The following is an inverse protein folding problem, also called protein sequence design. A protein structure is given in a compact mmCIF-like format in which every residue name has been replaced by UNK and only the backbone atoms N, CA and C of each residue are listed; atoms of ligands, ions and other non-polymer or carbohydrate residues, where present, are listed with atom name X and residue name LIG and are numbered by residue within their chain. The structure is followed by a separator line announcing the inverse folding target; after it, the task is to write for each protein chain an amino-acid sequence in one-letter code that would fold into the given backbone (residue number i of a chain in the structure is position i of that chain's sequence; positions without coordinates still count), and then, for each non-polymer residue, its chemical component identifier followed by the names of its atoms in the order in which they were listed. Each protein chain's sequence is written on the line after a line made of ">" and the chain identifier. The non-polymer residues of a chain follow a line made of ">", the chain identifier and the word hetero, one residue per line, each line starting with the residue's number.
data_IF_562916585434
#
_entry.id   IF_562916585434
#
_cell.length_a   1.000
_cell.length_b   1.000
_cell.length_c   1.000
_cell.angle_alpha   90.00
_cell.angle_beta   90.00
_cell.angle_gamma   90.00
#
_symmetry.space_group_name_H-M   'P 1'
#
loop_
_entity.id
_entity.type
_entity.pdbx_description
1 polymer ?
#
# COMPACT_ATOMS: atom_id res chain seq x y z
N UNK A 1 -20.78 -51.56 42.68
CA UNK A 1 -20.54 -51.12 41.35
C UNK A 1 -20.18 -50.21 41.06
N UNK A 2 -19.04 -49.45 40.94
CA UNK A 2 -18.93 -48.15 41.08
C UNK A 2 -18.65 -47.81 39.25
N UNK A 3 -19.60 -47.45 38.53
CA UNK A 3 -19.20 -46.52 37.13
C UNK A 3 -18.31 -45.30 37.48
N UNK A 4 -17.03 -45.89 36.87
CA UNK A 4 -16.12 -44.56 36.88
C UNK A 4 -16.79 -43.90 35.28
N UNK A 5 -17.28 -42.68 35.20
CA UNK A 5 -17.09 -41.88 33.67
C UNK A 5 -16.33 -41.31 33.71
N UNK A 6 -15.19 -41.64 32.66
CA UNK A 6 -14.35 -40.65 32.14
C UNK A 6 -14.23 -39.65 31.13
N UNK A 7 -14.47 -38.68 31.73
CA UNK A 7 -14.61 -37.18 30.58
C UNK A 7 -13.48 -37.03 29.75
N UNK A 8 -13.55 -37.74 28.58
CA UNK A 8 -12.42 -36.66 27.38
C UNK A 8 -12.35 -35.55 27.53
N UNK A 9 -11.61 -34.61 28.25
CA UNK A 9 -11.37 -33.46 27.39
C UNK A 9 -10.92 -33.13 26.09
N UNK A 10 -11.27 -32.72 25.03
CA UNK A 10 -11.19 -32.53 23.51
C UNK A 10 -10.48 -31.16 23.65
N UNK A 11 -9.21 -30.69 23.83
CA UNK A 11 -8.42 -29.86 23.60
C UNK A 11 -8.07 -29.31 22.14
N UNK A 12 -8.68 -28.18 21.94
CA UNK A 12 -9.26 -27.81 20.29
C UNK A 12 -7.60 -26.88 20.66
N UNK A 13 -7.02 -27.20 19.61
CA UNK A 13 -5.71 -26.09 19.55
C UNK A 13 -6.17 -24.85 18.52
N UNK A 14 -6.33 -23.95 19.10
CA UNK A 14 -6.68 -22.74 18.64
C UNK A 14 -5.05 -22.39 17.42
N UNK A 15 -5.10 -22.81 16.20
CA UNK A 15 -3.64 -22.71 15.27
C UNK A 15 -3.88 -21.14 15.71
N UNK A 16 -2.68 -20.23 15.76
CA UNK A 16 -2.29 -19.32 15.38
C UNK A 16 -2.81 -18.68 14.13
N UNK A 17 -3.78 -17.23 14.09
CA UNK A 17 -3.94 -16.73 12.69
C UNK A 17 -2.66 -16.01 12.34
N UNK A 18 -1.89 -16.25 11.69
CA UNK A 18 -0.98 -15.29 10.92
C UNK A 18 -1.42 -14.52 10.39
N UNK A 19 -0.61 -12.96 10.53
CA UNK A 19 -1.28 -12.22 9.83
C UNK A 19 -0.51 -12.08 8.76
N UNK A 20 -1.21 -11.71 7.09
CA UNK A 20 -0.23 -12.11 6.04
C UNK A 20 0.41 -11.13 6.25
N UNK A 21 2.06 -11.68 6.21
CA UNK A 21 2.65 -10.44 5.85
C UNK A 21 2.77 -10.32 4.78
N UNK A 22 2.13 -10.65 3.55
CA UNK A 22 2.10 -9.54 2.00
C UNK A 22 1.10 -9.41 2.34
N UNK A 23 0.38 -8.50 3.24
CA UNK A 23 -1.05 -7.36 3.03
C UNK A 23 -0.30 -6.56 3.71
N UNK A 24 -0.37 -5.37 3.14
CA UNK A 24 0.01 -3.95 4.09
C UNK A 24 -1.41 -2.76 3.57
N UNK A 25 -1.61 -1.98 4.82
CA UNK A 25 -2.91 -1.03 5.06
C UNK A 25 -2.18 0.18 5.16
N UNK A 26 -2.27 1.08 4.36
CA UNK A 26 -1.51 2.30 4.24
C UNK A 26 -2.96 3.53 4.46
N UNK A 27 -3.01 4.62 5.29
CA UNK A 27 -4.34 5.17 5.41
C UNK A 27 -3.65 6.84 5.06
N UNK A 28 -4.52 7.53 4.51
CA UNK A 28 -4.17 8.68 4.16
C UNK A 28 -5.13 9.96 4.90
N UNK A 29 -5.08 11.24 4.40
CA UNK A 29 -5.75 12.24 5.17
C UNK A 29 -5.99 13.59 5.06
N UNK A 30 -6.98 14.38 5.12
CA UNK A 30 -6.79 15.86 4.70
C UNK A 30 -5.98 16.70 4.96
N UNK A 31 -4.76 16.12 6.02
CA UNK A 31 -3.80 17.10 6.18
C UNK A 31 -2.58 16.67 5.00
N UNK A 32 -2.97 16.31 4.20
CA UNK A 32 -1.70 15.53 3.06
C UNK A 32 -0.50 14.40 3.80
N UNK A 33 -1.07 13.57 4.12
CA UNK A 33 -0.08 12.76 5.14
C UNK A 33 -0.56 11.36 5.04
N UNK A 34 0.19 10.57 4.96
CA UNK A 34 0.07 8.78 5.30
C UNK A 34 0.14 8.64 6.37
N UNK A 35 -0.27 7.50 7.15
CA UNK A 35 -0.28 7.02 8.79
C UNK A 35 1.12 6.14 8.91
N UNK A 36 2.22 6.02 7.60
CA UNK A 36 3.40 5.62 7.67
C UNK A 36 4.70 6.03 6.83
N UNK A 37 5.71 6.63 6.80
CA UNK A 37 6.75 6.64 6.06
C UNK A 37 7.18 5.33 6.02
N UNK A 38 7.46 4.21 6.19
CA UNK A 38 8.17 3.25 5.76
C UNK A 38 7.13 1.81 5.67
N UNK A 39 6.97 0.78 4.89
CA UNK A 39 6.68 -0.05 4.43
C UNK A 39 7.36 -1.36 4.26
N UNK A 40 7.86 -2.25 4.93
CA UNK A 40 8.22 -3.43 4.66
C UNK A 40 7.33 -4.57 4.24
N UNK A 41 8.05 -5.71 3.48
CA UNK A 41 7.47 -6.95 3.34
C UNK A 41 8.58 -8.25 3.46
N UNK A 42 8.52 -9.38 3.96
CA UNK A 42 9.65 -10.37 3.47
C UNK A 42 9.87 -10.90 1.91
N UNK A 43 10.86 -11.13 2.23
CA UNK A 43 12.04 -11.34 0.65
C UNK A 43 11.00 -12.86 -0.19
N UNK A 44 10.27 -13.45 1.05
CA UNK A 44 9.04 -14.78 0.71
C UNK A 44 7.59 -14.30 0.24
N UNK A 45 7.44 -13.14 0.26
CA UNK A 45 6.36 -12.33 -0.33
C UNK A 45 6.53 -12.35 -2.14
N UNK A 46 5.69 -13.37 -3.00
CA UNK A 46 5.71 -12.98 -3.76
C UNK A 46 5.07 -12.44 -5.14
N UNK A 47 3.72 -11.54 -3.97
CA UNK A 47 2.85 -11.06 -4.49
C UNK A 47 2.71 -10.27 -3.41
N UNK A 48 2.59 -9.32 -3.50
CA UNK A 48 1.84 -7.80 -2.03
C UNK A 48 0.32 -7.25 -2.63
N UNK A 49 -0.29 -7.45 -1.61
CA UNK A 49 -1.88 -6.83 -1.51
C UNK A 49 -1.22 -5.61 -0.96
N UNK A 50 -1.66 -4.40 -1.33
CA UNK A 50 -2.11 -3.23 -0.56
C UNK A 50 -3.28 -2.59 -0.70
N UNK A 51 -3.75 -2.14 0.49
CA UNK A 51 -4.81 -1.35 0.77
C UNK A 51 -4.67 -0.41 1.07
N UNK A 52 -5.20 1.18 0.32
CA UNK A 52 -4.86 2.30 0.65
C UNK A 52 -6.70 2.58 1.13
N UNK A 53 -6.98 3.95 1.93
CA UNK A 53 -8.22 3.86 2.66
C UNK A 53 -7.88 5.72 2.66
N UNK A 54 -8.87 6.52 2.33
CA UNK A 54 -8.61 8.13 2.70
C UNK A 54 -9.83 8.15 3.81
N UNK A 55 -9.26 8.47 5.06
CA UNK A 55 -9.83 8.41 5.90
C UNK A 55 -10.27 9.74 6.34
N UNK A 56 -9.85 10.74 5.40
CA UNK A 56 -10.48 12.62 5.19
C UNK A 56 -12.20 11.93 4.60
N UNK A 57 -12.22 13.77 4.50
CA UNK A 57 -13.67 14.05 4.21
C UNK A 57 -13.75 14.85 2.40
N UNK A 58 -12.34 15.32 2.52
CA UNK A 58 -12.56 16.25 0.97
C UNK A 58 -12.44 15.05 -0.30
N UNK A 59 -13.72 15.88 -0.99
CA UNK A 59 -13.46 15.15 -2.57
C UNK A 59 -12.08 14.66 -3.21
N UNK A 60 -12.41 14.17 -3.87
CA UNK A 60 -11.04 13.85 -4.84
C UNK A 60 -10.32 14.78 -5.18
N UNK A 61 -11.16 15.54 -6.12
CA UNK A 61 -10.55 16.53 -6.67
C UNK A 61 -9.46 17.29 -6.01
N UNK A 62 -9.96 17.89 -4.73
CA UNK A 62 -9.48 19.00 -3.70
C UNK A 62 -8.51 18.26 -2.96
N UNK A 63 -8.67 16.98 -2.35
CA UNK A 63 -7.46 16.15 -1.67
C UNK A 63 -7.38 14.44 -2.25
N UNK A 64 -7.18 14.25 -3.53
CA UNK A 64 -7.22 12.91 -4.02
C UNK A 64 -5.74 12.36 -3.53
N UNK A 65 -5.86 11.35 -3.09
CA UNK A 65 -4.91 10.34 -2.54
C UNK A 65 -4.93 9.03 -3.65
N UNK A 66 -3.46 8.63 -3.68
CA UNK A 66 -3.56 7.39 -4.28
C UNK A 66 -2.20 6.93 -3.70
N UNK A 67 -1.28 5.61 -4.00
CA UNK A 67 -0.25 5.35 -4.00
C UNK A 67 0.49 4.74 -4.93
N UNK A 68 1.33 5.08 -4.74
CA UNK A 68 2.81 4.55 -6.13
C UNK A 68 3.91 4.47 -5.92
N UNK A 69 4.63 3.69 -6.33
CA UNK A 69 5.68 2.53 -5.90
C UNK A 69 6.85 2.85 -7.44
N UNK A 70 8.20 2.93 -6.80
CA UNK A 70 8.97 3.64 -8.27
C UNK A 70 10.33 2.81 -7.44
N UNK A 71 11.75 2.96 -8.62
CA UNK A 71 12.31 2.90 -7.38
C UNK A 71 13.13 4.28 -7.07
N UNK A 72 13.56 4.65 -5.97
CA UNK A 72 13.91 5.84 -5.45
C UNK A 72 14.61 7.19 -6.42
N UNK A 73 15.42 6.53 -7.44
CA UNK A 73 16.27 7.30 -8.79
C UNK A 73 14.85 7.93 -9.66
N UNK A 74 13.96 7.46 -9.97
CA UNK A 74 12.98 7.54 -10.48
C UNK A 74 11.85 8.43 -10.45
N UNK A 75 11.68 8.79 -8.60
CA UNK A 75 10.47 9.08 -8.00
C UNK A 75 9.96 10.43 -8.59
N UNK A 76 11.06 11.34 -8.13
CA UNK A 76 10.83 12.72 -8.39
C UNK A 76 10.39 12.97 -9.76
N UNK A 77 11.17 12.26 -10.74
CA UNK A 77 11.02 12.63 -12.01
C UNK A 77 9.78 12.17 -12.51
N UNK A 78 9.07 10.72 -12.13
CA UNK A 78 7.43 10.06 -12.07
C UNK A 78 6.73 11.10 -11.44
N UNK A 79 7.37 11.69 -10.48
CA UNK A 79 5.97 12.97 -9.80
C UNK A 79 5.62 13.81 -10.76
N UNK A 80 6.47 14.55 -11.21
CA UNK A 80 7.00 15.68 -11.76
C UNK A 80 6.22 15.37 -13.19
N UNK A 81 6.61 14.57 -14.13
CA UNK A 81 5.72 13.98 -15.05
C UNK A 81 4.68 14.03 -15.06
N UNK A 82 3.82 13.35 -14.12
CA UNK A 82 2.56 12.68 -13.45
C UNK A 82 1.31 13.95 -13.66
N UNK A 83 2.29 15.15 -13.00
CA UNK A 83 1.71 16.88 -12.98
C UNK A 83 0.33 16.84 -14.04
N UNK A 84 1.43 16.75 -15.23
CA UNK A 84 0.78 16.96 -16.81
C UNK A 84 -0.28 15.84 -17.10
N UNK A 85 -0.31 14.90 -16.65
CA UNK A 85 -1.09 13.21 -16.82
C UNK A 85 -2.30 13.68 -16.57
N UNK A 86 -2.67 14.34 -16.13
CA UNK A 86 -4.32 14.77 -14.98
C UNK A 86 -4.45 13.67 -14.37
N UNK A 87 -5.74 13.75 -13.83
CA UNK A 87 -6.82 13.54 -12.91
C UNK A 87 -7.13 12.15 -13.77
N UNK A 88 -7.64 11.75 -14.87
CA UNK A 88 -8.18 10.58 -15.01
C UNK A 88 -6.91 9.08 -15.32
N UNK A 89 -5.50 9.87 -15.70
CA UNK A 89 -4.43 8.60 -15.61
C UNK A 89 -4.03 9.01 -13.89
N UNK A 90 -4.79 9.19 -13.01
CA UNK A 90 -4.48 9.63 -11.71
C UNK A 90 -3.07 9.88 -11.58
N UNK A 91 -2.96 10.98 -12.28
CA UNK A 91 -1.18 11.97 -12.45
C UNK A 91 -0.50 11.10 -12.50
N UNK A 92 -0.18 10.01 -13.49
CA UNK A 92 1.13 9.03 -13.44
C UNK A 92 1.26 9.25 -14.60
N UNK A 93 2.52 9.34 -15.70
CA UNK A 93 2.87 9.40 -16.94
C UNK A 93 1.97 7.69 -17.43
N UNK A 94 1.63 7.59 -18.64
CA UNK A 94 0.73 6.45 -19.19
C UNK A 94 2.03 5.69 -19.34
N UNK A 95 1.98 4.03 -19.50
CA UNK A 95 2.43 3.41 -19.62
C UNK A 95 3.95 3.10 -19.28
N UNK A 96 4.13 4.12 -18.26
CA UNK A 96 5.98 4.33 -17.79
C UNK A 96 6.46 3.33 -16.99
N UNK A 97 7.22 2.69 -17.65
CA UNK A 97 7.74 1.55 -16.93
C UNK A 97 8.64 1.48 -15.39
N UNK A 98 8.34 3.14 -14.95
CA UNK A 98 9.25 3.29 -13.67
C UNK A 98 7.96 3.35 -12.83
N UNK A 99 6.69 3.36 -13.14
CA UNK A 99 5.78 3.41 -11.87
C UNK A 99 5.80 1.53 -12.06
N UNK A 100 6.20 1.02 -10.81
CA UNK A 100 6.14 -0.43 -10.57
C UNK A 100 5.08 -1.27 -10.06
N UNK A 101 4.49 -0.16 -9.44
CA UNK A 101 2.74 -0.30 -8.98
C UNK A 101 1.93 0.96 -8.66
N UNK A 102 0.69 1.27 -8.75
CA UNK A 102 -0.46 2.23 -8.06
C UNK A 102 -1.59 1.51 -7.83
N UNK A 103 -1.63 2.60 -6.49
CA UNK A 103 -3.86 2.25 -6.58
C UNK A 103 -4.47 3.35 -7.51
N UNK A 104 -5.34 3.24 -8.26
CA UNK A 104 -6.07 4.76 -8.45
C UNK A 104 -6.28 5.86 -7.14
N UNK A 105 -6.44 6.53 -7.71
CA UNK A 105 -6.79 7.93 -7.58
C UNK A 105 -8.40 8.20 -7.02
N UNK A 106 -8.10 8.45 -5.13
CA UNK A 106 -9.43 8.14 -4.01
C UNK A 106 -9.54 9.46 -3.16
N UNK A 107 -10.85 9.68 -3.20
CA UNK A 107 -11.43 10.98 -2.32
C UNK A 107 -11.42 10.28 -0.71
N UNK A 108 -11.86 11.16 0.19
CA UNK A 108 -12.71 11.10 1.32
C UNK A 108 -13.21 9.59 1.06
N UNK A 109 -13.32 8.76 2.53
CA UNK A 109 -14.10 8.00 2.85
C UNK A 109 -14.25 6.65 1.88
N UNK A 110 -12.76 7.23 0.78
CA UNK A 110 -13.16 5.67 0.20
C UNK A 110 -11.78 4.79 -0.08
N UNK A 111 -11.99 3.50 -0.12
CA UNK A 111 -10.76 2.66 -0.33
C UNK A 111 -10.73 1.83 -1.19
N UNK A 112 -9.05 1.55 -1.62
CA UNK A 112 -8.68 1.00 -3.21
C UNK A 112 -7.73 0.26 -2.51
N UNK A 113 -7.41 -1.46 -3.31
CA UNK A 113 -6.60 -2.14 -3.08
C UNK A 113 -5.89 -2.54 -4.28
N UNK A 114 -4.43 -2.86 -4.55
CA UNK A 114 -3.92 -2.76 -5.73
C UNK A 114 -2.96 -4.75 -5.09
N UNK A 115 -2.97 -5.53 -5.76
CA UNK A 115 -1.97 -6.75 -5.74
C UNK A 115 -0.64 -6.38 -6.95
N UNK A 116 0.42 -6.49 -6.16
CA UNK A 116 1.62 -6.34 -7.68
C UNK A 116 2.98 -7.26 -7.13
N UNK A 117 3.36 -7.73 -8.46
CA UNK A 117 4.69 -8.68 -7.89
C UNK A 117 5.60 -7.98 -7.43
N UNK A 118 6.59 -9.01 -6.14
CA UNK A 118 7.62 -8.45 -5.66
C UNK A 118 9.18 -9.05 -6.29
N UNK A 119 9.15 -9.80 -7.27
CA UNK A 119 9.78 -10.02 -8.14
C UNK A 119 10.98 -8.65 -9.02
N UNK A 120 12.15 -9.52 -8.62
CA UNK A 120 13.24 -8.37 -8.53
C UNK A 120 13.00 -7.39 -7.83
N UNK A 121 12.28 -6.45 -7.03
CA UNK A 121 12.20 -5.82 -6.17
C UNK A 121 13.13 -5.97 -4.95
N UNK A 122 13.69 -7.53 -4.49
CA UNK A 122 14.06 -7.78 -3.20
C UNK A 122 15.85 -6.63 -3.27
N UNK A 123 15.99 -5.59 -2.42
CA UNK A 123 17.19 -5.35 -1.89
C UNK A 123 17.43 -4.09 -2.93
N UNK A 124 16.18 -3.76 -3.68
CA UNK A 124 16.40 -2.37 -4.22
C UNK A 124 16.06 -0.93 -3.58
N UNK A 125 16.16 -0.08 -3.72
CA UNK A 125 15.72 1.13 -3.11
C UNK A 125 14.50 1.82 -3.74
N UNK A 126 13.62 1.34 -2.65
CA UNK A 126 12.11 1.98 -3.71
C UNK A 126 11.42 3.05 -2.41
N UNK A 127 10.63 4.05 -2.91
CA UNK A 127 9.83 4.70 -2.73
C UNK A 127 8.79 5.01 -2.96
N UNK A 128 8.01 5.09 -1.94
CA UNK A 128 6.76 5.05 -2.91
C UNK A 128 5.77 6.67 -2.13
N UNK A 129 4.97 7.11 -2.77
CA UNK A 129 4.12 8.82 -2.65
C UNK A 129 2.86 9.00 -3.41
N UNK A 130 2.52 9.58 -3.20
CA UNK A 130 0.94 10.14 -3.74
C UNK A 130 0.95 11.12 -4.67
N UNK A 131 0.77 10.68 -6.08
CA UNK A 131 1.21 11.66 -7.65
C UNK A 131 -0.01 13.18 -7.53
N UNK A 132 -0.84 12.75 -6.92
CA UNK A 132 -1.43 14.12 -6.86
C UNK A 132 -0.52 15.52 -6.52
N UNK A 133 -0.78 16.73 -7.50
CA UNK A 133 -0.22 17.35 -7.78
C UNK A 133 0.36 18.37 -6.74
N UNK A 134 1.37 18.33 -5.72
CA UNK A 134 1.91 18.83 -4.73
C UNK A 134 2.22 18.06 -3.41
N UNK A 135 1.33 16.61 -3.55
CA UNK A 135 1.36 15.64 -2.52
C UNK A 135 2.79 15.17 -2.21
N UNK A 136 3.53 15.12 -3.47
CA UNK A 136 4.49 13.98 -3.31
C UNK A 136 5.93 14.38 -2.52
N UNK A 137 5.86 15.96 -2.22
CA UNK A 137 6.55 16.34 -1.31
C UNK A 137 6.85 16.15 0.38
N UNK A 138 4.94 16.28 0.58
CA UNK A 138 4.96 15.67 1.85
C UNK A 138 4.51 14.03 2.29
N UNK A 139 3.98 13.62 0.66
CA UNK A 139 3.19 12.11 0.85
C UNK A 139 4.03 11.41 0.40
N UNK A 140 5.16 10.97 1.10
CA UNK A 140 6.37 10.00 0.51
C UNK A 140 6.65 9.45 1.44
N UNK A 141 7.56 7.58 1.38
CA UNK A 141 7.98 7.23 2.65
C UNK A 141 8.89 5.92 1.53
N UNK A 142 9.54 5.16 2.35
CA UNK A 142 10.24 4.19 1.50
C UNK A 142 10.02 2.78 1.91
N UNK A 143 9.81 1.94 0.66
CA UNK A 143 10.19 0.12 0.64
C UNK A 143 10.47 -0.35 0.53
N UNK A 144 10.14 -1.78 1.26
CA UNK A 144 11.39 -2.78 1.26
C UNK A 144 10.89 -4.18 1.00
N UNK A 145 11.24 -4.31 0.51
CA UNK A 145 11.65 -6.61 -0.26
C UNK A 145 12.76 -7.26 0.93
N UNK A 146 12.34 -7.95 1.38
CA UNK A 146 14.02 -8.30 1.99
C UNK A 146 13.75 -8.19 3.56
#
# INVERSE_FOLDING_TARGET
>A
MKKVMSLLFLSALAAPAFADECTLTVEANDAMQFDTKALSVPATCKEVTLTLTHTGKLPVAAMGHNWVLTSTADFQDVATAGMGAGPDNNYLPKDDARVLAHTKLIGGGETTSISFPTEGLAGKDLTFFCSFPGHWAMMKGSFKVG
#
